data_IF_123884081092
#
_entry.id   IF_123884081092
#
_cell.length_a   1.000
_cell.length_b   1.000
_cell.length_c   1.000
_cell.angle_alpha   90.00
_cell.angle_beta   90.00
_cell.angle_gamma   90.00
#
_symmetry.space_group_name_H-M   'P 1'
#
loop_
_entity.id
_entity.type
_entity.pdbx_description
1 polymer ?
#
# COMPACT_ATOMS: atom_id res chain seq x y z
N UNK A 1 -17.08 -8.17 9.93
CA UNK A 1 -17.42 -8.15 8.48
C UNK A 1 -16.74 -6.97 7.77
N UNK A 2 -15.75 -7.43 6.69
CA UNK A 2 -14.96 -6.41 5.82
C UNK A 2 -15.23 -5.26 5.19
N UNK A 3 -16.11 -4.10 5.55
CA UNK A 3 -16.46 -3.25 4.29
C UNK A 3 -15.95 -2.79 3.25
N UNK A 4 -14.60 -3.29 3.34
CA UNK A 4 -13.51 -3.04 2.17
C UNK A 4 -13.80 -4.21 0.98
N UNK A 5 -14.01 -5.36 1.71
CA UNK A 5 -14.37 -6.50 0.48
C UNK A 5 -15.45 -6.35 0.17
N UNK A 6 -16.34 -5.90 1.12
CA UNK A 6 -17.94 -6.18 0.26
C UNK A 6 -17.73 -4.60 -0.96
N UNK A 7 -17.12 -3.92 -0.67
CA UNK A 7 -16.90 -2.66 -2.02
C UNK A 7 -15.98 -3.26 -2.99
N UNK A 8 -14.85 -3.81 -2.87
CA UNK A 8 -14.36 -5.04 -3.32
C UNK A 8 -15.56 -5.61 -4.45
N UNK A 9 -15.87 -6.35 -3.87
CA UNK A 9 -17.07 -6.94 -4.22
C UNK A 9 -18.17 -6.30 -5.15
N UNK A 10 -18.65 -5.60 -5.07
CA UNK A 10 -19.69 -4.67 -5.74
C UNK A 10 -19.49 -3.84 -7.12
N UNK A 11 -17.68 -3.79 -6.87
CA UNK A 11 -16.98 -3.16 -7.37
C UNK A 11 -16.98 -4.46 -8.73
N UNK A 12 -16.99 -5.27 -8.55
CA UNK A 12 -16.40 -6.65 -9.30
C UNK A 12 -17.69 -6.73 -9.88
N UNK A 13 -18.44 -6.80 -9.78
CA UNK A 13 -20.08 -6.92 -10.29
C UNK A 13 -20.47 -5.48 -10.99
N UNK A 14 -19.80 -4.86 -10.78
CA UNK A 14 -20.08 -3.18 -11.70
C UNK A 14 -19.20 -3.37 -12.95
N UNK A 15 -18.13 -3.46 -12.90
CA UNK A 15 -17.53 -4.04 -13.90
C UNK A 15 -17.64 -5.02 -15.36
N UNK A 16 -17.96 -6.28 -14.51
CA UNK A 16 -18.71 -6.78 -14.96
C UNK A 16 -19.97 -6.75 -15.82
N UNK A 17 -20.78 -6.06 -15.07
CA UNK A 17 -21.70 -5.68 -16.17
C UNK A 17 -21.47 -4.61 -17.12
N UNK A 18 -20.41 -3.73 -16.41
CA UNK A 18 -20.19 -2.76 -17.65
C UNK A 18 -19.07 -3.22 -18.30
N UNK A 19 -18.40 -4.28 -18.47
CA UNK A 19 -17.70 -4.75 -19.59
C UNK A 19 -16.35 -4.70 -19.67
N UNK A 20 -16.16 -3.95 -18.49
CA UNK A 20 -14.74 -3.13 -18.03
C UNK A 20 -13.71 -4.71 -17.89
N UNK A 21 -12.93 -5.05 -18.66
CA UNK A 21 -11.93 -6.24 -18.57
C UNK A 21 -10.72 -5.94 -17.99
N UNK A 22 -10.28 -4.57 -17.90
CA UNK A 22 -9.24 -4.10 -17.18
C UNK A 22 -9.40 -4.45 -15.78
N UNK A 23 -10.44 -2.80 -15.42
CA UNK A 23 -10.49 -3.19 -14.13
C UNK A 23 -11.47 -4.39 -13.65
N UNK A 24 -12.26 -5.41 -14.23
CA UNK A 24 -12.14 -6.66 -13.50
C UNK A 24 -11.26 -7.54 -13.70
N UNK A 25 -10.09 -7.77 -14.31
CA UNK A 25 -8.70 -8.39 -14.38
C UNK A 25 -8.04 -8.07 -12.75
N UNK A 26 -7.96 -6.39 -12.66
CA UNK A 26 -7.70 -6.19 -11.52
C UNK A 26 -8.09 -6.44 -10.29
N UNK A 27 -9.38 -6.41 -10.36
CA UNK A 27 -9.93 -6.46 -8.83
C UNK A 27 -10.14 -8.31 -8.78
N UNK A 28 -10.33 -8.95 -9.81
CA UNK A 28 -9.73 -10.88 -9.58
C UNK A 28 -8.98 -10.99 -9.03
N UNK A 29 -7.61 -10.07 -9.55
CA UNK A 29 -6.41 -10.52 -8.58
C UNK A 29 -6.38 -9.87 -7.35
N UNK A 30 -7.20 -9.06 -7.03
CA UNK A 30 -7.55 -8.27 -5.62
C UNK A 30 -8.43 -9.60 -4.60
N UNK A 31 -9.55 -10.10 -5.04
CA UNK A 31 -10.03 -11.13 -4.60
C UNK A 31 -9.65 -12.52 -4.29
N UNK A 32 -8.40 -12.86 -5.23
CA UNK A 32 -7.75 -14.47 -5.29
C UNK A 32 -6.69 -14.12 -3.89
N UNK A 33 -5.61 -12.87 -4.01
CA UNK A 33 -5.27 -12.43 -2.68
C UNK A 33 -5.61 -12.93 -1.98
N UNK A 34 -6.78 -12.07 -1.45
CA UNK A 34 -7.04 -12.24 -0.48
C UNK A 34 -7.90 -13.49 0.18
N UNK A 35 -8.18 -13.91 -0.86
CA UNK A 35 -8.98 -15.65 -0.86
C UNK A 35 -7.82 -16.38 -0.55
N UNK A 36 -6.52 -16.58 -1.21
CA UNK A 36 -5.23 -16.93 -0.77
C UNK A 36 -4.71 -17.14 0.57
N UNK A 37 -4.89 -15.82 1.09
CA UNK A 37 -4.71 -14.99 2.69
C UNK A 37 -5.79 -15.92 3.80
N UNK A 38 -6.85 -16.01 3.34
CA UNK A 38 -8.02 -16.42 4.02
C UNK A 38 -7.83 -17.89 4.19
N UNK A 39 -7.56 -19.09 3.23
CA UNK A 39 -7.26 -20.55 2.87
C UNK A 39 -5.98 -20.51 4.00
N UNK A 40 -4.79 -19.94 3.36
CA UNK A 40 -3.82 -20.73 4.11
C UNK A 40 -3.60 -19.98 5.67
N UNK A 41 -4.10 -19.19 6.00
CA UNK A 41 -3.93 -18.35 7.59
C UNK A 41 -5.26 -19.44 8.52
N UNK A 42 -6.32 -19.50 7.61
CA UNK A 42 -7.63 -20.30 8.07
C UNK A 42 -8.60 -19.08 9.01
N UNK A 43 -8.20 -17.91 8.39
CA UNK A 43 -9.00 -16.81 8.96
C UNK A 43 -9.72 -15.69 7.49
N UNK A 44 -10.41 -15.09 8.24
CA UNK A 44 -11.40 -14.01 7.75
C UNK A 44 -10.46 -12.92 7.90
N UNK A 45 -10.18 -11.97 6.45
CA UNK A 45 -9.63 -10.70 6.71
C UNK A 45 -10.63 -9.67 6.74
N UNK A 46 -9.99 -8.59 7.83
CA UNK A 46 -10.93 -7.77 8.61
C UNK A 46 -10.18 -6.44 7.45
N UNK A 47 -10.82 -5.33 7.55
CA UNK A 47 -10.47 -4.23 6.54
C UNK A 47 -8.98 -3.63 6.25
N UNK A 48 -7.98 -3.97 7.85
CA UNK A 48 -6.47 -3.54 8.41
C UNK A 48 -5.95 -4.49 6.73
N UNK A 49 -6.45 -6.16 7.04
CA UNK A 49 -5.59 -7.09 6.40
C UNK A 49 -6.07 -7.01 5.07
N UNK A 50 -6.94 -6.57 4.83
CA UNK A 50 -7.02 -6.66 3.37
C UNK A 50 -6.28 -5.22 2.80
N UNK A 51 -6.04 -4.01 3.47
CA UNK A 51 -5.45 -2.76 3.17
C UNK A 51 -3.65 -3.18 3.07
N UNK A 52 -3.29 -4.37 3.74
CA UNK A 52 -1.84 -4.81 3.82
C UNK A 52 -1.91 -5.89 2.16
N UNK A 53 -3.03 -6.42 2.27
CA UNK A 53 -2.90 -7.05 0.55
C UNK A 53 -2.95 -6.37 -0.40
N UNK A 54 -3.38 -5.20 -0.14
CA UNK A 54 -3.43 -3.70 -1.49
C UNK A 54 -1.82 -3.07 -1.41
N UNK A 55 -1.48 -2.93 -0.84
CA UNK A 55 -0.31 -2.24 -0.22
C UNK A 55 0.91 -3.18 -1.07
N UNK A 56 0.77 -4.52 -0.49
CA UNK A 56 1.65 -5.84 -1.50
C UNK A 56 1.92 -5.64 -2.87
N UNK A 57 0.21 -5.38 -3.09
CA UNK A 57 0.16 -6.12 -4.56
C UNK A 57 0.65 -4.91 -5.18
N UNK A 58 0.55 -3.28 -4.57
CA UNK A 58 1.04 -1.68 -5.07
C UNK A 58 2.68 -2.13 -5.21
N UNK A 59 3.57 -2.64 -3.86
CA UNK A 59 4.69 -2.75 -3.85
C UNK A 59 5.25 -3.55 -5.29
N UNK A 60 4.76 -4.73 -5.52
CA UNK A 60 5.14 -5.48 -6.19
C UNK A 60 5.27 -4.85 -7.53
N UNK A 61 4.24 -4.22 -7.94
CA UNK A 61 3.62 -3.31 -9.90
C UNK A 61 4.64 -2.20 -9.42
N UNK A 62 5.10 -1.35 -8.10
CA UNK A 62 6.09 -0.55 -8.79
C UNK A 62 7.41 -1.37 -8.80
N UNK A 63 7.62 -2.84 -8.21
CA UNK A 63 8.63 -2.97 -8.65
C UNK A 63 9.15 -3.28 -9.75
N UNK A 64 7.98 -4.06 -10.18
CA UNK A 64 7.95 -4.37 -11.57
C UNK A 64 7.82 -3.27 -12.67
N UNK A 65 7.59 -1.90 -12.16
CA UNK A 65 7.47 -0.56 -13.37
C UNK A 65 9.14 -0.56 -13.34
N UNK A 66 9.86 -0.34 -12.31
CA UNK A 66 11.43 -0.02 -12.13
C UNK A 66 12.13 -0.78 -13.32
N UNK A 67 11.69 -2.84 -13.39
CA UNK A 67 12.24 -3.19 -14.50
C UNK A 67 11.49 -3.11 -16.05
N UNK A 68 10.63 -2.70 -15.79
CA UNK A 68 10.07 -2.67 -17.11
C UNK A 68 10.90 -1.19 -17.60
N UNK A 69 11.02 -0.31 -16.75
CA UNK A 69 11.85 0.94 -17.11
C UNK A 69 13.22 1.07 -17.73
N UNK A 70 13.87 0.15 -17.34
CA UNK A 70 15.30 -0.46 -17.48
C UNK A 70 15.36 -1.47 -18.67
N UNK A 71 14.47 -2.19 -19.65
CA UNK A 71 13.93 -2.63 -19.87
C UNK A 71 13.43 -2.12 -21.24
N UNK A 72 12.99 -0.73 -21.29
CA UNK A 72 12.62 0.23 -22.51
C UNK A 72 11.53 0.04 -23.01
N UNK A 73 10.33 -1.22 -22.15
CA UNK A 73 9.00 -1.69 -21.96
C UNK A 73 8.00 -0.65 -21.57
N UNK A 74 7.52 0.42 -22.26
CA UNK A 74 7.23 1.66 -22.28
C UNK A 74 5.64 0.98 -22.19
N UNK A 75 5.33 -0.01 -22.36
CA UNK A 75 4.03 -0.23 -22.90
C UNK A 75 3.45 -0.97 -21.41
N UNK A 76 4.47 -2.00 -21.12
CA UNK A 76 4.23 -2.66 -19.86
C UNK A 76 4.41 -1.78 -18.42
N UNK A 77 5.56 -0.75 -18.12
CA UNK A 77 5.04 0.51 -17.88
C UNK A 77 3.84 0.93 -17.54
N UNK A 78 3.25 1.31 -18.75
CA UNK A 78 1.74 1.91 -18.55
C UNK A 78 0.44 1.64 -18.27
N UNK A 79 0.74 0.19 -18.69
CA UNK A 79 -0.03 -0.98 -17.59
C UNK A 79 -0.20 -1.53 -16.57
N UNK A 80 1.31 -1.19 -15.66
CA UNK A 80 1.21 -1.43 -14.32
C UNK A 80 0.81 -0.20 -13.41
N UNK A 81 1.67 0.91 -13.73
CA UNK A 81 1.16 2.00 -13.52
C UNK A 81 -0.68 2.14 -13.29
N UNK A 82 -1.27 1.76 -14.42
CA UNK A 82 -2.98 1.87 -14.44
C UNK A 82 -3.45 1.17 -13.14
N UNK A 83 -3.09 -0.15 -13.00
CA UNK A 83 -3.01 -1.27 -12.48
C UNK A 83 -2.55 -0.61 -10.97
N UNK A 84 -1.88 -0.01 -10.30
CA UNK A 84 -1.31 0.61 -9.32
C UNK A 84 -2.73 1.87 -8.69
N UNK A 85 -2.61 2.50 -10.04
CA UNK A 85 -4.03 3.49 -9.88
C UNK A 85 -5.10 2.61 -9.08
N UNK A 86 -5.88 1.96 -10.09
CA UNK A 86 -7.13 1.18 -9.89
C UNK A 86 -6.50 0.46 -8.01
N UNK A 87 -5.75 0.20 -7.84
CA UNK A 87 -4.81 -0.55 -6.34
C UNK A 87 -5.61 0.64 -5.06
N UNK A 88 -4.72 2.16 -5.66
CA UNK A 88 -4.90 2.95 -4.70
C UNK A 88 -5.69 3.58 -4.78
N UNK A 89 -7.04 3.00 -5.18
CA UNK A 89 -8.64 3.71 -4.89
C UNK A 89 -9.43 2.91 -3.62
N UNK A 90 -8.70 2.15 -3.37
CA UNK A 90 -8.91 1.43 -2.52
C UNK A 90 -8.15 1.42 -1.11
N UNK A 91 -7.06 1.98 -0.98
CA UNK A 91 -6.52 2.96 0.05
C UNK A 91 -6.99 4.09 1.00
N UNK A 92 -6.38 3.99 2.07
CA UNK A 92 -6.47 5.48 1.91
C UNK A 92 -5.84 6.52 1.41
N UNK A 93 -6.27 7.87 1.56
CA UNK A 93 -5.83 9.18 1.05
C UNK A 93 -3.98 8.77 1.40
N UNK A 94 -2.86 9.10 0.35
CA UNK A 94 -1.97 8.76 0.28
C UNK A 94 -0.96 9.78 0.91
N UNK A 95 -0.19 9.99 2.30
CA UNK A 95 0.30 11.55 2.36
C UNK A 95 1.44 11.64 1.49
N UNK A 96 1.56 13.10 1.39
CA UNK A 96 2.70 13.89 0.68
C UNK A 96 3.68 14.04 1.46
N UNK A 97 5.04 13.82 0.48
CA UNK A 97 6.31 14.12 1.16
C UNK A 97 5.91 15.29 2.17
N UNK A 98 5.86 16.56 2.17
CA UNK A 98 6.00 17.72 2.66
C UNK A 98 5.02 16.64 4.12
N UNK A 99 3.99 16.21 4.36
CA UNK A 99 2.69 15.02 5.17
C UNK A 99 3.86 14.31 6.32
N UNK A 100 4.03 13.49 5.30
CA UNK A 100 4.78 12.53 6.03
C UNK A 100 6.44 13.04 6.55
N UNK A 101 6.65 13.83 6.24
CA UNK A 101 8.08 14.55 6.70
C UNK A 101 7.84 15.35 8.22
N UNK A 102 6.32 16.14 8.17
CA UNK A 102 5.85 16.69 9.41
C UNK A 102 5.46 15.67 10.65
N UNK A 103 5.06 14.65 10.10
CA UNK A 103 4.50 12.99 11.36
C UNK A 103 5.48 12.91 11.78
N UNK A 104 6.38 12.21 10.89
CA UNK A 104 8.33 12.04 11.46
C UNK A 104 8.13 13.14 12.44
N UNK A 105 8.73 13.96 11.86
CA UNK A 105 9.16 15.07 12.86
C UNK A 105 8.35 15.09 14.14
N UNK A 106 7.15 15.47 13.88
CA UNK A 106 6.31 15.55 15.46
C UNK A 106 6.24 14.24 16.42
N UNK A 107 6.59 13.44 15.28
CA UNK A 107 6.70 11.84 16.79
C UNK A 107 8.45 11.70 17.00
N UNK A 108 9.16 12.32 16.29
CA UNK A 108 10.69 12.07 17.07
C UNK A 108 10.31 12.94 18.13
N UNK A 109 9.90 14.21 17.94
CA UNK A 109 9.80 15.26 18.94
C UNK A 109 8.90 14.78 20.24
N UNK A 110 7.79 14.06 20.05
CA UNK A 110 7.19 13.45 20.83
C UNK A 110 7.51 12.11 21.87
N UNK A 111 8.47 11.35 21.12
CA UNK A 111 9.02 10.35 21.79
C UNK A 111 10.52 10.31 22.66
N UNK A 112 10.92 11.48 22.29
CA UNK A 112 12.20 12.66 22.37
C UNK A 112 13.19 11.37 21.98
N UNK A 113 13.02 10.70 20.51
CA UNK A 113 14.34 10.12 20.20
C UNK A 113 15.00 10.59 19.49
N UNK A 114 16.41 10.76 19.67
CA UNK A 114 18.01 11.56 19.66
C UNK A 114 18.78 10.47 18.75
N UNK A 115 18.97 8.98 18.69
CA UNK A 115 19.37 8.25 18.12
C UNK A 115 18.79 6.98 17.07
N UNK A 116 19.43 6.64 16.11
CA UNK A 116 18.93 5.29 15.59
C UNK A 116 18.86 4.20 16.20
N UNK A 117 19.09 3.90 17.64
CA UNK A 117 18.57 2.74 18.14
C UNK A 117 17.33 3.34 18.44
N UNK A 118 16.65 4.36 18.64
CA UNK A 118 15.11 4.94 18.96
C UNK A 118 14.38 4.40 17.58
N UNK A 119 14.74 4.09 16.53
CA UNK A 119 14.00 4.06 14.99
C UNK A 119 12.75 3.08 15.09
N UNK A 120 13.15 2.02 16.04
CA UNK A 120 12.10 0.55 15.63
C UNK A 120 10.32 1.33 16.53
N UNK A 121 10.95 2.57 17.81
CA UNK A 121 9.82 3.17 18.43
C UNK A 121 9.23 4.10 17.61
N UNK A 122 9.41 4.88 16.79
CA UNK A 122 9.80 5.99 16.20
C UNK A 122 8.46 4.99 14.53
N UNK A 123 9.56 3.93 14.09
CA UNK A 123 8.86 3.44 13.01
C UNK A 123 7.47 2.39 13.51
N UNK A 124 7.15 2.26 14.79
CA UNK A 124 6.36 1.35 15.42
C UNK A 124 4.82 2.33 15.20
N UNK A 125 5.20 3.42 15.95
CA UNK A 125 4.34 4.87 16.07
C UNK A 125 3.70 5.60 14.60
N UNK A 126 4.93 5.52 13.62
CA UNK A 126 3.92 5.88 12.69
C UNK A 126 3.46 5.35 11.73
N UNK A 127 3.91 3.61 12.06
CA UNK A 127 2.98 2.46 11.06
C UNK A 127 1.74 2.21 11.77
N UNK A 128 1.25 2.45 12.86
CA UNK A 128 0.34 2.68 13.41
C UNK A 128 -0.61 3.88 12.50
N UNK A 129 -0.56 5.45 12.85
CA UNK A 129 -1.29 6.15 12.20
C UNK A 129 -0.90 6.37 10.93
N UNK A 130 0.22 5.66 9.92
CA UNK A 130 0.32 5.61 8.56
C UNK A 130 -0.21 4.64 8.26
N UNK A 131 -0.88 3.72 8.52
CA UNK A 131 -1.08 2.26 7.58
C UNK A 131 -2.04 2.26 6.11
N UNK A 132 -0.95 1.93 5.25
CA UNK A 132 -2.32 2.37 4.15
C UNK A 132 -1.66 3.65 3.40
N UNK A 133 -0.99 4.80 4.38
CA UNK A 133 -1.07 5.98 3.71
C UNK A 133 0.65 6.49 3.09
N UNK A 134 1.18 5.56 3.63
CA UNK A 134 2.70 5.60 2.97
C UNK A 134 3.16 4.65 3.08
N UNK A 135 4.62 4.28 2.01
CA UNK A 135 5.45 3.21 2.10
C UNK A 135 6.62 3.19 3.47
N UNK A 136 5.99 1.72 3.83
CA UNK A 136 7.02 2.19 4.97
C UNK A 136 8.55 1.85 4.50
N UNK A 137 8.37 1.44 3.69
CA UNK A 137 10.40 1.12 3.07
C UNK A 137 10.83 2.63 3.01
N UNK A 138 9.92 3.72 2.83
CA UNK A 138 10.57 5.17 2.50
C UNK A 138 10.46 5.71 3.92
N UNK A 139 9.66 5.63 4.84
CA UNK A 139 9.45 5.94 5.95
C UNK A 139 10.61 5.93 7.15
N UNK A 140 10.81 4.68 6.61
CA UNK A 140 11.72 3.94 7.69
C UNK A 140 13.64 4.58 7.10
N UNK A 141 13.46 5.16 5.72
CA UNK A 141 14.77 5.48 5.02
C UNK A 141 14.62 7.13 5.67
N UNK A 142 13.32 7.86 5.69
CA UNK A 142 13.17 9.33 6.29
C UNK A 142 13.66 9.35 7.80
N UNK A 143 13.36 8.58 8.51
CA UNK A 143 13.66 8.43 9.47
C UNK A 143 14.85 7.52 10.11
N UNK A 144 15.61 6.84 9.43
CA UNK A 144 16.93 6.96 9.54
C UNK A 144 18.04 7.77 9.47
N UNK A 145 17.43 8.95 8.17
CA UNK A 145 18.25 10.14 7.70
C UNK A 145 18.13 11.30 9.13
N UNK A 146 17.06 11.18 9.62
CA UNK A 146 17.05 12.25 10.49
C UNK A 146 17.71 11.58 11.96
N UNK A 147 17.69 10.68 12.24
CA UNK A 147 17.87 10.24 14.02
C UNK A 147 19.36 9.31 13.42
N UNK A 148 20.13 9.15 12.43
CA UNK A 148 21.22 9.17 12.03
C UNK A 148 22.48 10.17 11.84
N UNK A 149 21.55 11.47 11.59
CA UNK A 149 22.45 12.57 10.83
C UNK A 149 23.19 13.16 12.14
#
# INVERSE_FOLDING_TARGET
>A
VSTLKGRITDDMKAAMRAGDKERLGVIRMITAAIKQREVDERITLDDAEVVRVLEKMVKQRKESVVQFQAGNRADLVDKENAEIALLQTYLPTQLSDADLDALIAETIAATGASSIKDMGKVMGIIKGRAQGQADMAVVGAKIKAKLGA
#
